data_IF_372586751917
#
_entry.id   IF_372586751917
#
_cell.length_a   1.000
_cell.length_b   1.000
_cell.length_c   1.000
_cell.angle_alpha   90.00
_cell.angle_beta   90.00
_cell.angle_gamma   90.00
#
_symmetry.space_group_name_H-M   'P 1'
#
loop_
_entity.id
_entity.type
_entity.pdbx_description
1 polymer ?
#
# COMPACT_ATOMS: atom_id res chain seq x y z
N UNK A 1 23.39 15.68 -8.83
CA UNK A 1 23.01 14.23 -8.70
C UNK A 1 22.25 14.25 -7.59
N UNK A 2 20.79 14.78 -7.64
CA UNK A 2 19.51 14.91 -6.77
C UNK A 2 18.71 13.66 -6.49
N UNK A 3 18.90 13.06 -7.54
CA UNK A 3 17.74 11.71 -7.83
C UNK A 3 17.09 10.84 -6.92
N UNK A 4 18.38 10.28 -6.46
CA UNK A 4 17.49 9.65 -5.71
C UNK A 4 17.06 9.88 -4.22
N UNK A 5 17.47 10.77 -4.00
CA UNK A 5 17.46 11.26 -2.98
C UNK A 5 15.98 11.59 -2.60
N UNK A 6 15.44 12.61 -3.99
CA UNK A 6 14.08 12.80 -3.89
C UNK A 6 12.98 11.88 -4.16
N UNK A 7 13.23 10.79 -4.42
CA UNK A 7 12.79 9.69 -4.69
C UNK A 7 12.18 8.86 -3.63
N UNK A 8 13.04 8.96 -2.16
CA UNK A 8 13.08 8.27 -0.97
C UNK A 8 12.31 9.04 -0.42
N UNK A 9 12.12 10.41 -0.32
CA UNK A 9 11.25 11.72 -0.03
C UNK A 9 9.89 11.28 -0.62
N UNK A 10 9.80 11.14 -2.17
CA UNK A 10 8.01 10.95 -2.50
C UNK A 10 8.00 9.45 -2.16
N UNK A 11 8.55 8.61 -2.21
CA UNK A 11 8.40 7.38 -1.71
C UNK A 11 7.88 7.49 -0.16
N UNK A 12 8.39 7.57 0.82
CA UNK A 12 7.83 8.24 2.20
C UNK A 12 6.55 8.92 2.02
N UNK A 13 6.38 9.74 1.44
CA UNK A 13 4.75 10.69 1.31
C UNK A 13 3.97 9.01 0.91
N UNK A 14 4.55 8.62 -0.05
CA UNK A 14 3.52 7.40 -0.71
C UNK A 14 2.72 6.40 0.55
N UNK A 15 4.38 6.03 0.87
CA UNK A 15 3.87 5.02 2.25
C UNK A 15 3.27 5.37 3.19
N UNK A 16 3.54 6.86 3.61
CA UNK A 16 2.87 7.89 4.69
C UNK A 16 0.89 7.58 4.48
N UNK A 17 1.22 7.79 2.94
CA UNK A 17 -0.76 7.30 2.49
C UNK A 17 -1.30 6.19 2.48
N UNK A 18 -0.33 5.26 2.35
CA UNK A 18 -1.16 3.92 2.07
C UNK A 18 -0.84 3.31 3.88
N UNK A 19 -0.16 3.71 4.64
CA UNK A 19 -0.27 3.95 6.17
C UNK A 19 -1.49 4.10 6.94
N UNK A 20 -1.91 5.36 6.40
CA UNK A 20 -3.48 5.81 7.01
C UNK A 20 -4.53 5.12 6.46
N UNK A 21 -4.19 4.79 5.24
CA UNK A 21 -5.35 3.96 3.99
C UNK A 21 -5.63 2.51 5.13
N UNK A 22 -4.06 2.01 5.42
CA UNK A 22 -3.88 0.47 6.07
C UNK A 22 -4.85 0.98 7.76
N UNK A 23 -4.58 1.82 8.17
CA UNK A 23 -5.30 1.93 9.42
C UNK A 23 -6.65 1.93 9.47
N UNK A 24 -7.48 2.99 8.62
CA UNK A 24 -8.88 3.03 8.48
C UNK A 24 -9.35 1.89 8.04
N UNK A 25 -8.86 1.35 7.25
CA UNK A 25 -9.81 -0.66 6.86
C UNK A 25 -9.28 -1.49 8.18
N UNK A 26 -8.56 -1.58 8.79
CA UNK A 26 -8.03 -2.32 10.05
C UNK A 26 -9.08 -1.61 11.36
N UNK A 27 -9.64 -0.20 11.34
CA UNK A 27 -11.05 0.10 12.10
C UNK A 27 -12.12 -0.30 11.78
N UNK A 28 -12.35 -0.05 10.42
CA UNK A 28 -13.74 -0.68 9.76
C UNK A 28 -13.91 -1.65 9.93
N UNK A 29 -12.76 -2.77 10.19
CA UNK A 29 -13.28 -4.33 10.52
C UNK A 29 -13.13 -4.50 11.66
N UNK A 30 -12.55 -3.60 12.65
CA UNK A 30 -12.95 -4.06 14.21
C UNK A 30 -14.10 -3.57 14.50
N UNK A 31 -14.58 -2.21 13.93
CA UNK A 31 -15.92 -1.48 14.37
C UNK A 31 -17.01 -2.46 13.68
N UNK A 32 -16.76 -3.28 12.78
CA UNK A 32 -18.34 -4.11 12.23
C UNK A 32 -17.89 -5.16 12.61
N UNK A 33 -16.70 -5.96 13.44
CA UNK A 33 -17.02 -7.03 14.28
C UNK A 33 -17.29 -6.61 15.55
N UNK A 34 -17.47 -5.45 16.26
CA UNK A 34 -17.81 -4.76 17.38
C UNK A 34 -19.65 -4.82 17.06
N UNK A 35 -19.62 -4.60 15.94
CA UNK A 35 -21.10 -4.47 15.61
C UNK A 35 -22.02 -6.15 15.63
N UNK A 36 -21.01 -7.15 15.26
CA UNK A 36 -21.62 -7.88 14.60
C UNK A 36 -21.83 -9.04 16.14
N UNK A 37 -21.14 -8.64 17.46
CA UNK A 37 -21.31 -9.23 18.37
C UNK A 37 -22.40 -8.50 19.43
N UNK A 38 -22.79 -7.45 18.57
CA UNK A 38 -23.52 -6.68 19.88
C UNK A 38 -24.83 -7.05 19.28
N UNK A 39 -24.98 -7.52 18.15
CA UNK A 39 -26.37 -7.99 17.49
C UNK A 39 -27.43 -9.24 18.04
N UNK A 40 -28.31 -8.88 18.26
CA UNK A 40 -29.24 -9.87 18.84
C UNK A 40 -29.36 -11.03 17.48
N UNK A 41 -29.62 -12.09 17.98
CA UNK A 41 -29.79 -13.33 17.03
C UNK A 41 -31.39 -13.32 16.12
N UNK A 42 -31.89 -12.40 16.53
CA UNK A 42 -32.95 -12.17 15.53
C UNK A 42 -33.26 -11.23 14.16
N UNK A 43 -31.75 -10.23 13.84
CA UNK A 43 -30.94 -9.14 13.07
C UNK A 43 -30.44 -10.21 12.24
N UNK A 44 -30.87 -11.52 11.78
CA UNK A 44 -30.02 -11.86 11.04
C UNK A 44 -29.72 -10.88 9.06
N UNK A 45 -30.69 -10.71 9.36
CA UNK A 45 -30.01 -9.53 7.65
C UNK A 45 -29.26 -8.61 7.94
N UNK A 46 -28.99 -7.89 9.29
CA UNK A 46 -27.91 -7.32 9.54
C UNK A 46 -26.31 -7.90 9.17
N UNK A 47 -26.47 -9.30 10.18
CA UNK A 47 -25.48 -9.76 10.27
C UNK A 47 -24.94 -10.21 8.75
N UNK A 48 -25.96 -11.11 8.17
CA UNK A 48 -25.80 -11.54 6.71
C UNK A 48 -24.77 -10.63 5.93
N UNK A 49 -25.53 -8.71 6.28
CA UNK A 49 -24.36 -7.56 5.88
C UNK A 49 -23.32 -7.82 5.95
N UNK A 50 -22.91 -7.67 7.31
CA UNK A 50 -21.35 -7.22 7.70
C UNK A 50 -20.41 -8.54 7.15
N UNK A 51 -21.10 -9.79 7.41
CA UNK A 51 -20.30 -11.02 7.13
C UNK A 51 -20.40 -11.20 5.42
N UNK A 52 -21.24 -10.36 4.09
CA UNK A 52 -20.77 -10.10 3.22
C UNK A 52 -19.49 -8.59 2.82
N UNK A 53 -19.61 -8.21 3.87
CA UNK A 53 -18.02 -6.85 3.51
C UNK A 53 -17.21 -7.56 4.32
N UNK A 54 -17.17 -8.34 5.34
CA UNK A 54 -15.86 -8.28 5.28
C UNK A 54 -14.82 -9.34 4.07
N UNK A 55 -14.97 -10.18 3.11
CA UNK A 55 -14.35 -10.09 2.28
C UNK A 55 -13.68 -9.03 1.35
N UNK A 56 -14.30 -8.36 1.13
CA UNK A 56 -14.13 -7.23 0.43
C UNK A 56 -12.99 -6.34 1.26
N UNK A 57 -13.22 -6.07 2.70
CA UNK A 57 -12.42 -5.26 3.28
C UNK A 57 -10.82 -6.07 3.70
N UNK A 58 -11.14 -7.04 3.76
CA UNK A 58 -9.62 -8.06 3.56
C UNK A 58 -9.13 -8.01 2.59
N UNK A 59 -9.80 -8.41 1.59
CA UNK A 59 -9.46 -8.30 -0.16
C UNK A 59 -8.33 -7.32 -0.54
N UNK A 60 -9.43 -5.83 -0.03
CA UNK A 60 -8.67 -4.18 -0.06
C UNK A 60 -7.00 -4.60 1.01
N UNK A 61 -7.30 -5.10 2.05
CA UNK A 61 -5.99 -5.13 3.08
C UNK A 61 -4.90 -6.03 2.12
N UNK A 62 -5.24 -7.00 1.56
CA UNK A 62 -4.04 -7.56 0.65
C UNK A 62 -3.23 -6.64 -0.22
N UNK A 63 -4.35 -6.03 -0.95
CA UNK A 63 -3.45 -4.84 -1.86
C UNK A 63 -2.65 -3.83 -0.95
N UNK A 64 -3.42 -3.41 -0.22
CA UNK A 64 -2.39 -2.00 0.45
C UNK A 64 -1.47 -3.02 1.23
N UNK A 65 -1.46 -3.96 1.47
CA UNK A 65 0.03 -4.80 2.27
C UNK A 65 0.94 -4.89 1.03
N UNK A 66 0.95 -5.24 0.01
CA UNK A 66 1.72 -5.54 -1.36
C UNK A 66 1.70 -4.17 -1.43
N UNK A 67 1.26 -3.41 -2.09
CA UNK A 67 1.75 -1.93 -1.83
C UNK A 67 3.21 -1.49 -1.40
N UNK A 68 2.82 -1.70 0.14
CA UNK A 68 3.45 -1.20 1.28
C UNK A 68 4.96 -1.94 0.97
N UNK A 69 4.79 -3.17 1.11
CA UNK A 69 5.99 -4.26 0.23
C UNK A 69 6.41 -3.43 -0.52
N UNK A 70 5.90 -3.18 -1.86
CA UNK A 70 6.89 -2.86 -3.34
C UNK A 70 7.50 -1.60 -3.15
N UNK A 71 6.63 -0.64 -2.17
CA UNK A 71 7.47 0.88 -1.98
C UNK A 71 8.37 0.71 -0.58
N UNK A 72 8.39 -0.30 0.25
CA UNK A 72 9.48 -0.36 1.16
C UNK A 72 11.05 -1.41 -0.01
N UNK A 73 10.47 -1.94 -0.52
CA UNK A 73 11.88 -2.65 -1.80
C UNK A 73 12.10 -1.67 -2.40
N UNK A 74 11.43 -0.79 -3.04
CA UNK A 74 11.78 0.39 -3.37
C UNK A 74 12.81 1.61 -2.61
N UNK A 75 12.24 1.93 -1.48
CA UNK A 75 13.03 2.62 -0.99
C UNK A 75 14.60 1.96 -0.28
N UNK A 76 14.63 1.13 0.02
CA UNK A 76 15.57 -0.27 0.19
C UNK A 76 16.36 -0.27 -0.81
N UNK A 77 16.22 -0.28 -2.47
CA UNK A 77 17.12 -0.09 -3.29
C UNK A 77 18.01 1.43 -3.40
N UNK A 78 17.07 2.37 -3.13
CA UNK A 78 17.39 3.75 -3.59
C UNK A 78 18.08 4.24 -2.51
N UNK A 79 17.95 3.68 -0.98
CA UNK A 79 19.22 3.90 -0.09
C UNK A 79 20.90 2.87 -0.45
N UNK A 80 20.31 1.62 -1.56
CA UNK A 80 21.57 0.76 -1.67
C UNK A 80 22.49 1.74 -3.15
N UNK A 81 21.41 2.29 -3.47
CA UNK A 81 22.20 3.25 -4.73
C UNK A 81 22.85 4.26 -4.40
N UNK A 82 22.45 4.95 -3.18
CA UNK A 82 23.09 6.19 -2.51
C UNK A 82 24.60 6.16 -2.18
N UNK A 83 24.83 4.40 -1.13
CA UNK A 83 25.40 4.21 -0.49
C UNK A 83 26.43 3.60 -1.70
N UNK A 84 26.17 2.60 -2.55
CA UNK A 84 27.01 2.49 -3.77
C UNK A 84 27.97 3.85 -4.77
N UNK A 85 26.87 4.97 -4.90
CA UNK A 85 27.66 6.48 -5.17
C UNK A 85 28.58 6.81 -4.43
N UNK A 86 28.39 6.77 -3.34
CA UNK A 86 29.06 7.12 -2.11
C UNK A 86 30.86 6.08 -2.74
N UNK A 87 30.06 5.11 -2.05
CA UNK A 87 31.39 4.08 -2.23
C UNK A 87 32.34 3.95 -3.54
N UNK A 88 31.99 4.43 -4.88
CA UNK A 88 32.78 4.72 -5.64
C UNK A 88 33.29 6.06 -5.97
N UNK A 89 33.15 7.13 -5.08
CA UNK A 89 33.98 8.15 -5.05
C UNK A 89 34.78 7.87 -3.48
N UNK A 90 34.67 6.88 -2.77
CA UNK A 90 35.61 6.61 -1.88
C UNK A 90 37.09 5.54 -2.68
N UNK A 91 36.28 4.55 -3.22
CA UNK A 91 37.42 3.68 -3.49
C UNK A 91 37.87 3.51 -4.75
N UNK A 92 37.15 4.58 -5.92
CA UNK A 92 37.47 4.42 -7.10
C UNK A 92 36.67 3.48 -8.19
N UNK A 93 36.33 2.70 -7.70
CA UNK A 93 35.80 1.67 -8.27
C UNK A 93 34.83 1.49 -9.42
N UNK A 94 34.99 1.46 -11.15
CA UNK A 94 34.11 1.83 -11.74
C UNK A 94 33.26 0.51 -12.01
N UNK A 95 33.43 -0.58 -11.14
CA UNK A 95 31.96 -1.70 -11.40
C UNK A 95 30.81 -0.94 -10.46
N UNK A 96 30.76 -0.21 -9.96
CA UNK A 96 29.86 0.01 -8.82
C UNK A 96 28.73 1.46 -9.28
N UNK A 97 29.57 1.98 -10.33
CA UNK A 97 28.71 3.04 -11.29
C UNK A 97 26.99 2.19 -11.87
N UNK A 98 27.83 0.82 -12.60
CA UNK A 98 27.03 -0.37 -13.56
C UNK A 98 26.12 -0.34 -12.58
N UNK A 99 26.54 -1.31 -11.22
CA UNK A 99 25.60 -1.67 -10.82
C UNK A 99 24.75 -0.75 -9.70
N UNK A 100 24.82 0.51 -9.33
CA UNK A 100 24.59 1.36 -9.03
C UNK A 100 22.82 1.80 -9.74
N UNK A 101 22.99 1.97 -11.22
CA UNK A 101 22.11 2.39 -12.36
C UNK A 101 20.73 1.53 -12.31
N UNK A 102 21.36 -0.68 -12.18
CA UNK A 102 20.68 -1.56 -12.41
C UNK A 102 19.43 -1.54 -11.28
N UNK A 103 20.33 -1.07 -9.78
CA UNK A 103 19.65 -0.93 -8.69
C UNK A 103 18.34 0.03 -8.54
N UNK A 104 18.97 0.77 -8.73
CA UNK A 104 17.86 2.39 -9.30
C UNK A 104 16.85 1.94 -10.28
N UNK A 105 16.98 1.57 -11.16
CA UNK A 105 16.18 0.88 -12.40
C UNK A 105 14.97 0.14 -11.52
N UNK A 106 15.91 -0.81 -10.72
CA UNK A 106 15.00 -1.97 -9.92
C UNK A 106 13.99 -1.37 -8.77
N UNK A 107 14.63 -0.23 -8.49
CA UNK A 107 13.76 0.22 -7.25
C UNK A 107 12.99 1.26 -7.82
N UNK A 108 13.14 1.99 -9.39
CA UNK A 108 11.59 2.81 -9.74
C UNK A 108 10.40 1.80 -9.87
N UNK A 109 10.98 0.60 -10.81
CA UNK A 109 10.31 -0.66 -11.24
C UNK A 109 9.07 -1.16 -9.80
N UNK A 110 9.50 -1.44 -9.03
CA UNK A 110 8.95 -1.87 -7.63
C UNK A 110 8.06 -0.62 -7.28
N UNK A 111 8.37 0.69 -7.22
CA UNK A 111 7.58 1.62 -6.98
C UNK A 111 6.50 1.90 -7.77
N UNK A 112 7.23 1.49 -9.54
CA UNK A 112 5.41 1.34 -10.24
C UNK A 112 4.59 0.51 -10.12
N UNK A 113 4.93 -0.42 -10.16
CA UNK A 113 4.44 -1.61 -9.75
C UNK A 113 3.58 -1.74 -8.29
N UNK A 114 3.96 -0.87 -7.31
CA UNK A 114 3.57 -0.38 -6.28
C UNK A 114 1.94 0.50 -6.33
N UNK A 115 2.54 1.27 -7.07
CA UNK A 115 1.43 2.46 -8.19
C UNK A 115 0.33 1.86 -8.46
N UNK A 116 0.77 1.23 -9.39
CA UNK A 116 -0.54 -0.14 -10.01
C UNK A 116 -1.60 -0.55 -8.89
N UNK A 117 -0.67 -1.36 -7.77
CA UNK A 117 -1.34 -1.66 -6.98
C UNK A 117 -2.63 -0.81 -5.91
N UNK A 118 -1.77 0.67 -5.78
CA UNK A 118 -2.36 1.79 -5.31
C UNK A 118 -3.28 1.73 -6.08
N UNK A 119 -3.25 1.90 -7.20
CA UNK A 119 -4.34 2.78 -7.77
C UNK A 119 -5.67 1.24 -8.47
N UNK A 120 -5.59 0.23 -8.24
CA UNK A 120 -6.08 -0.72 -8.03
C UNK A 120 -7.24 -0.58 -7.03
N UNK A 121 -6.32 -0.60 -5.12
CA UNK A 121 -6.97 -0.58 -4.55
C UNK A 121 -7.91 0.69 -4.23
N UNK A 122 -7.60 1.42 -4.90
CA UNK A 122 -8.70 2.59 -4.96
C UNK A 122 -9.99 2.46 -5.94
N UNK A 123 -9.63 1.92 -6.83
CA UNK A 123 -11.23 1.39 -7.57
C UNK A 123 -11.93 0.29 -6.65
N UNK A 124 -11.15 -0.81 -5.86
CA UNK A 124 -11.87 -1.40 -4.91
C UNK A 124 -12.71 -0.80 -3.68
N UNK A 125 -12.09 0.60 -3.45
CA UNK A 125 -12.70 0.96 -2.45
C UNK A 125 -14.47 1.80 -2.71
N UNK A 126 -14.50 2.52 -4.45
CA UNK A 126 -15.37 2.84 -4.80
C UNK A 126 -16.37 1.80 -5.02
N UNK A 127 -15.65 0.69 -5.66
CA UNK A 127 -17.41 -0.38 -5.44
C UNK A 127 -18.01 -0.82 -4.30
N UNK A 128 -17.83 -0.83 -3.13
CA UNK A 128 -17.81 -0.82 -1.89
C UNK A 128 -18.84 0.20 -1.38
N UNK A 129 -18.12 1.30 -2.33
CA UNK A 129 -19.34 2.59 -1.71
C UNK A 129 -20.53 2.71 -2.18
N UNK A 130 -20.46 1.91 -3.27
CA UNK A 130 -21.54 2.02 -4.34
C UNK A 130 -22.61 0.91 -3.79
N UNK A 131 -22.13 -0.12 -3.14
CA UNK A 131 -22.91 -1.38 -2.29
C UNK A 131 -23.77 -0.50 -1.15
N UNK A 132 -22.89 0.01 -0.67
CA UNK A 132 -23.43 0.80 0.88
C UNK A 132 -24.31 1.89 0.65
N UNK A 133 -24.25 3.15 -0.38
CA UNK A 133 -25.54 4.46 -0.96
C UNK A 133 -26.66 3.20 -1.69
N UNK A 134 -26.30 2.00 -1.89
CA UNK A 134 -27.62 1.24 -2.85
C UNK A 134 -28.15 0.75 -1.88
N UNK A 135 -27.73 0.58 -0.78
CA UNK A 135 -28.54 -0.31 0.57
C UNK A 135 -29.38 0.71 1.33
N UNK A 136 -28.82 2.24 1.34
CA UNK A 136 -29.26 2.98 1.90
C UNK A 136 -30.36 3.56 1.13
N UNK A 137 -30.37 3.39 -0.16
CA UNK A 137 -31.77 3.82 -0.82
C UNK A 137 -32.86 2.81 -1.44
N UNK A 138 -32.63 1.59 -0.43
CA UNK A 138 -34.25 0.76 -0.66
C UNK A 138 -34.89 0.69 1.30
#
# INVERSE_FOLDING_TARGET
MLAPGIMISACGLLLLGMNNKYSLVINRIRSLNVEYRSLSDDNDKRKSCIHSQLPHLENRMRMIKNTVWLYTIGIAMFIFTILSIGLKIYFGWEILSELSLIVFVGGMLSVLVGVFYAAHEVRLGYEILEIELNSTRE
#
